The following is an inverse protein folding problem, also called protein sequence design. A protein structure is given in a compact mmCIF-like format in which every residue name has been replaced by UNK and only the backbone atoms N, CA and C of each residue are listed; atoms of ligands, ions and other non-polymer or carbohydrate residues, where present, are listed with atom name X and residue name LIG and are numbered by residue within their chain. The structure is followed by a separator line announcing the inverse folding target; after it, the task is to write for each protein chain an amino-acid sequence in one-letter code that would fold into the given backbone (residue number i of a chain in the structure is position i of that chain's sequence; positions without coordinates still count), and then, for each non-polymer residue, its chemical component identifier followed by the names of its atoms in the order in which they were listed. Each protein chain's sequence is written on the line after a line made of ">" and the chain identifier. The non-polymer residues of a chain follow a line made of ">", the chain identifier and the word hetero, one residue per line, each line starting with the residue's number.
data_IF_147213664082
#
_entry.id   IF_147213664082
#
_cell.length_a   1.000
_cell.length_b   1.000
_cell.length_c   1.000
_cell.angle_alpha   90.00
_cell.angle_beta   90.00
_cell.angle_gamma   90.00
#
_symmetry.space_group_name_H-M   'P 1'
#
loop_
_entity.id
_entity.type
_entity.pdbx_description
1 polymer ?
#
# COMPACT_ATOMS: atom_id res chain seq x y z
N UNK A 1 -23.70 -36.68 17.75
CA UNK A 1 -23.84 -35.33 18.51
C UNK A 1 -22.80 -35.65 19.62
N UNK A 2 -21.60 -34.87 19.67
CA UNK A 2 -21.24 -33.55 19.00
C UNK A 2 -19.79 -33.78 19.74
N UNK A 3 -18.55 -33.45 18.49
CA UNK A 3 -17.14 -32.80 18.84
C UNK A 3 -16.28 -32.51 17.90
N UNK A 4 -17.49 -31.32 17.12
CA UNK A 4 -17.00 -30.46 16.75
C UNK A 4 -16.24 -28.97 17.34
N UNK A 5 -15.47 -28.87 17.77
CA UNK A 5 -14.32 -27.79 18.74
C UNK A 5 -13.19 -27.88 18.62
N UNK A 6 -12.88 -26.52 18.26
CA UNK A 6 -11.26 -26.73 17.91
C UNK A 6 -10.41 -26.94 16.56
N UNK A 7 -11.18 -26.46 15.32
CA UNK A 7 -10.02 -25.74 14.41
C UNK A 7 -10.13 -24.42 14.32
N UNK A 8 -9.33 -24.18 15.83
CA UNK A 8 -8.90 -22.39 16.03
C UNK A 8 -8.54 -21.73 14.52
N UNK A 9 -9.45 -20.45 14.12
CA UNK A 9 -9.47 -20.14 13.33
C UNK A 9 -7.66 -19.11 13.43
N UNK A 10 -6.91 -19.36 12.67
CA UNK A 10 -5.76 -18.88 12.79
C UNK A 10 -5.89 -17.16 11.76
N UNK A 11 -6.46 -16.40 12.40
CA UNK A 11 -6.67 -15.05 11.71
C UNK A 11 -5.07 -15.36 11.86
N UNK A 12 -4.30 -15.31 10.78
CA UNK A 12 -3.32 -14.76 9.98
C UNK A 12 -3.19 -13.25 10.11
N UNK A 13 -2.96 -12.88 11.54
CA UNK A 13 -2.77 -11.27 11.55
C UNK A 13 -1.19 -11.17 10.99
N UNK A 14 -1.10 -11.29 9.73
CA UNK A 14 -0.29 -10.58 8.93
C UNK A 14 0.77 -9.31 9.85
N UNK A 15 1.48 -9.61 10.36
CA UNK A 15 2.17 -8.44 11.15
C UNK A 15 1.97 -7.10 10.11
N UNK A 16 1.42 -6.12 10.90
CA UNK A 16 1.25 -4.66 10.22
C UNK A 16 2.45 -4.02 9.57
N UNK A 17 3.56 -4.62 9.95
CA UNK A 17 4.83 -4.09 9.41
C UNK A 17 5.26 -4.52 7.75
N UNK A 18 4.54 -5.92 7.62
CA UNK A 18 5.11 -6.64 6.24
C UNK A 18 4.25 -5.90 5.42
N UNK A 19 2.86 -5.47 5.85
CA UNK A 19 2.02 -4.75 4.84
C UNK A 19 2.48 -3.50 4.48
N UNK A 20 3.17 -2.73 5.90
CA UNK A 20 3.57 -1.54 5.01
C UNK A 20 4.96 -1.80 4.52
N UNK A 21 5.85 -2.50 4.72
CA UNK A 21 6.81 -2.97 3.89
C UNK A 21 6.80 -2.77 2.17
N UNK A 22 5.53 -3.45 2.05
CA UNK A 22 5.54 -4.20 0.92
C UNK A 22 4.70 -3.07 0.07
N UNK A 23 4.17 -2.07 0.89
CA UNK A 23 3.27 -0.76 0.17
C UNK A 23 4.41 0.30 0.01
N UNK A 24 5.49 0.64 0.56
CA UNK A 24 6.46 0.80 0.90
C UNK A 24 7.14 0.63 -0.68
N UNK A 25 7.91 -0.72 -0.52
CA UNK A 25 7.96 -1.13 -2.10
C UNK A 25 7.23 -0.58 -3.52
N UNK A 26 6.02 -0.94 -3.23
CA UNK A 26 4.60 -0.42 -4.06
C UNK A 26 5.10 0.92 -4.56
N UNK A 27 5.79 2.05 -3.82
CA UNK A 27 5.37 3.34 -3.74
C UNK A 27 6.71 3.36 -4.71
N UNK A 28 7.86 3.42 -4.10
CA UNK A 28 9.10 3.45 -4.58
C UNK A 28 9.29 2.85 -6.06
N UNK A 29 8.22 1.52 -6.64
CA UNK A 29 8.66 0.92 -7.89
C UNK A 29 7.95 1.51 -8.60
N UNK A 30 6.28 2.18 -8.30
CA UNK A 30 5.41 3.20 -9.10
C UNK A 30 6.72 4.58 -9.28
N UNK A 31 7.07 5.12 -8.66
CA UNK A 31 7.87 6.53 -8.85
C UNK A 31 8.88 6.13 -9.21
N UNK A 32 9.78 5.18 -9.59
CA UNK A 32 10.71 4.59 -10.15
C UNK A 32 10.34 4.36 -11.87
N UNK A 33 9.46 3.55 -11.74
CA UNK A 33 8.87 3.78 -13.21
C UNK A 33 8.64 4.68 -13.71
N UNK A 34 7.70 5.99 -13.25
CA UNK A 34 6.83 6.85 -13.60
C UNK A 34 7.99 8.57 -14.21
N UNK A 35 8.87 8.45 -13.27
CA UNK A 35 9.72 9.55 -12.84
C UNK A 35 10.63 9.88 -14.03
N UNK A 36 10.99 8.44 -14.80
CA UNK A 36 11.62 8.72 -16.53
C UNK A 36 10.58 8.98 -17.33
N UNK A 37 9.41 9.56 -17.39
CA UNK A 37 8.19 9.93 -18.34
C UNK A 37 7.62 10.85 -17.95
N UNK A 38 7.59 11.73 -16.53
CA UNK A 38 6.79 13.03 -16.16
C UNK A 38 7.96 13.43 -14.95
N UNK A 39 7.26 14.52 -14.63
CA UNK A 39 7.29 14.45 -12.93
C UNK A 39 5.95 13.83 -12.67
N UNK A 40 6.36 12.86 -11.55
CA UNK A 40 5.17 12.48 -10.52
C UNK A 40 4.92 13.47 -9.86
N UNK A 41 3.67 13.53 -9.26
CA UNK A 41 2.88 14.37 -8.41
C UNK A 41 2.33 13.59 -7.36
N UNK A 42 3.44 13.63 -5.97
CA UNK A 42 2.75 13.42 -4.81
C UNK A 42 1.68 14.38 -3.99
N UNK A 43 0.37 13.87 -3.58
CA UNK A 43 -0.71 14.40 -2.88
C UNK A 43 -0.72 13.62 -1.85
N UNK A 44 -0.74 14.58 -0.85
CA UNK A 44 -0.74 13.73 0.81
C UNK A 44 -2.63 14.70 1.07
N UNK A 45 -3.06 13.56 1.19
CA UNK A 45 -4.61 13.10 2.00
C UNK A 45 -4.63 13.26 3.01
N UNK A 46 -4.72 14.01 4.12
CA UNK A 46 -4.54 14.51 5.40
C UNK A 46 -2.77 13.67 5.86
N UNK A 47 -3.06 13.07 7.58
CA UNK A 47 -2.32 12.17 7.61
C UNK A 47 -1.67 11.22 7.22
N UNK A 48 -2.32 10.16 6.87
CA UNK A 48 -2.62 8.96 6.07
C UNK A 48 -2.88 8.23 5.24
N UNK A 49 -2.80 9.06 4.14
CA UNK A 49 -2.92 8.86 2.53
C UNK A 49 -2.17 9.30 1.91
N UNK A 50 -1.48 9.00 0.76
CA UNK A 50 -0.67 8.98 -0.18
C UNK A 50 -1.30 8.67 -1.66
N UNK A 51 -1.67 10.00 -2.50
CA UNK A 51 -1.63 9.46 -4.06
C UNK A 51 -0.59 10.10 -4.48
N UNK A 52 -0.42 9.51 -5.60
CA UNK A 52 0.64 9.90 -5.96
C UNK A 52 -0.13 9.23 -8.03
N UNK A 53 0.40 10.36 -9.00
CA UNK A 53 -0.39 10.36 -10.38
C UNK A 53 1.14 10.74 -11.26
N UNK A 54 0.78 9.59 -12.06
CA UNK A 54 1.62 10.63 -13.27
C UNK A 54 0.58 10.86 -14.35
N UNK A 55 0.66 12.30 -14.64
CA UNK A 55 -0.09 12.84 -16.42
C UNK A 55 0.54 12.01 -17.21
N UNK A 56 1.48 11.72 -17.70
CA UNK A 56 2.01 11.49 -18.88
C UNK A 56 1.51 9.53 -18.99
N UNK A 57 1.57 9.18 -17.95
CA UNK A 57 1.16 7.78 -18.37
C UNK A 57 -0.77 7.62 -18.01
N UNK A 58 -1.41 8.24 -17.71
CA UNK A 58 -2.67 8.74 -16.92
C UNK A 58 -2.63 7.31 -15.84
N UNK A 59 -1.66 7.30 -14.86
CA UNK A 59 -1.71 6.36 -13.87
C UNK A 59 -1.72 7.10 -12.72
N UNK A 60 -2.52 6.43 -11.73
CA UNK A 60 -2.99 6.78 -10.78
C UNK A 60 -2.87 5.55 -9.63
N UNK A 61 -2.66 6.16 -8.72
CA UNK A 61 -2.41 4.69 -7.11
C UNK A 61 -2.54 5.90 -5.98
N UNK A 62 -2.90 5.11 -4.69
CA UNK A 62 -2.86 5.53 -3.66
C UNK A 62 -2.01 4.83 -2.80
N UNK A 63 -1.47 5.33 -1.75
CA UNK A 63 -0.84 4.60 -0.55
C UNK A 63 -0.88 5.02 0.99
N UNK A 64 -1.07 3.93 1.90
CA UNK A 64 -1.22 4.70 3.62
C UNK A 64 0.15 5.51 3.29
N UNK A 65 0.23 6.17 4.56
CA UNK A 65 1.08 7.44 4.80
C UNK A 65 1.85 6.49 5.75
N UNK A 66 3.40 6.21 5.47
CA UNK A 66 4.24 5.31 6.83
C UNK A 66 4.14 6.86 7.94
N UNK A 67 3.03 6.30 8.65
CA UNK A 67 3.43 7.46 9.95
C UNK A 67 1.82 8.11 10.68
N UNK A 68 0.93 6.83 10.29
CA UNK A 68 -0.36 7.49 11.10
C UNK A 68 -1.00 6.26 12.10
#
# INVERSE_FOLDING_TARGET
>A
MADQVHMRELEESTPAEDVLEEELIAFAAFVLTHAARCDVVEVRVGERCIIEWCPSCRSLRTFVSPGG
#
